data_IF_121270787443
#
_entry.id   IF_121270787443
#
_cell.length_a   1.000
_cell.length_b   1.000
_cell.length_c   1.000
_cell.angle_alpha   90.00
_cell.angle_beta   90.00
_cell.angle_gamma   90.00
#
_symmetry.space_group_name_H-M   'P 1'
#
loop_
_entity.id
_entity.type
_entity.pdbx_description
1 polymer ?
#
# COMPACT_ATOMS: atom_id res chain seq x y z
N UNK A 1 16.56 -7.26 -8.65
CA UNK A 1 15.28 -6.24 -8.00
C UNK A 1 13.84 -6.35 -9.29
N UNK A 2 13.20 -6.70 -8.43
CA UNK A 2 11.83 -5.98 -8.19
C UNK A 2 11.95 -6.14 -6.56
N UNK A 3 11.03 -5.02 -6.08
CA UNK A 3 10.27 -4.33 -4.79
C UNK A 3 9.33 -4.64 -4.77
N UNK A 4 8.76 -4.92 -3.59
CA UNK A 4 7.25 -5.17 -2.88
C UNK A 4 7.23 -4.40 -1.67
N UNK A 5 6.78 -3.32 -1.53
CA UNK A 5 6.10 -2.54 -0.48
C UNK A 5 4.92 -3.28 0.26
N UNK A 6 4.29 -4.04 0.01
CA UNK A 6 2.67 -4.26 0.39
C UNK A 6 2.47 -5.39 -0.25
N UNK A 7 2.21 -6.42 1.62
CA UNK A 7 2.58 -7.54 1.65
C UNK A 7 1.35 -7.90 2.44
N UNK A 8 1.03 -9.22 2.47
CA UNK A 8 -0.37 -9.81 3.74
C UNK A 8 -0.33 -11.43 3.71
N UNK A 9 0.08 -11.81 4.72
CA UNK A 9 -0.24 -13.24 5.42
C UNK A 9 -0.90 -13.70 5.89
N UNK A 10 -1.94 -14.99 5.54
CA UNK A 10 -2.58 -15.42 6.64
C UNK A 10 -2.55 -15.57 7.98
N UNK A 11 -1.25 -15.85 8.54
CA UNK A 11 -0.52 -16.04 9.62
C UNK A 11 -1.16 -14.76 10.41
N UNK A 12 -0.96 -14.08 10.09
CA UNK A 12 -1.49 -12.36 10.93
C UNK A 12 -2.86 -11.80 10.53
N UNK A 13 -3.11 -11.78 8.63
CA UNK A 13 -4.50 -11.24 8.39
C UNK A 13 -5.59 -12.79 8.15
N UNK A 14 -5.80 -13.17 8.94
CA UNK A 14 -6.58 -14.49 9.38
C UNK A 14 -7.45 -14.14 8.37
N UNK A 15 -8.30 -15.27 7.80
CA UNK A 15 -9.75 -15.04 7.17
C UNK A 15 -9.63 -14.18 5.42
N UNK A 16 -8.72 -13.24 5.37
CA UNK A 16 -8.42 -12.06 4.69
C UNK A 16 -7.31 -12.92 3.77
N UNK A 17 -6.16 -13.01 4.28
CA UNK A 17 -5.01 -13.23 3.49
C UNK A 17 -4.26 -15.41 3.57
N UNK A 18 -3.90 -15.45 2.84
CA UNK A 18 -2.77 -17.42 3.11
C UNK A 18 -1.66 -17.22 3.56
N UNK A 19 -0.99 -19.01 3.89
CA UNK A 19 -0.17 -19.02 3.72
C UNK A 19 0.80 -18.10 5.31
N UNK A 20 2.10 -18.90 5.68
CA UNK A 20 2.75 -18.67 6.86
C UNK A 20 3.76 -17.27 5.98
N UNK A 21 3.92 -16.33 7.01
CA UNK A 21 4.74 -15.16 6.72
C UNK A 21 5.81 -15.59 5.97
N UNK A 22 6.70 -16.53 6.92
CA UNK A 22 7.76 -17.36 6.02
C UNK A 22 8.01 -18.01 4.61
N UNK A 23 6.58 -18.35 4.54
CA UNK A 23 6.40 -18.94 3.00
C UNK A 23 6.43 -17.71 2.09
N UNK A 24 5.98 -16.48 2.26
CA UNK A 24 5.45 -15.52 2.07
C UNK A 24 7.23 -15.02 1.04
N UNK A 25 7.99 -15.04 1.98
CA UNK A 25 8.88 -14.27 2.16
C UNK A 25 9.78 -15.75 1.37
N UNK A 26 10.13 -16.65 1.71
CA UNK A 26 10.44 -17.43 1.01
C UNK A 26 10.25 -17.95 -0.83
N UNK A 27 9.26 -17.40 -1.10
CA UNK A 27 8.19 -17.58 -2.25
C UNK A 27 9.13 -16.37 -2.75
N UNK A 28 9.12 -14.90 -2.18
CA UNK A 28 10.05 -13.85 -2.51
C UNK A 28 11.51 -14.06 -3.29
N UNK A 29 12.66 -14.79 -1.93
CA UNK A 29 13.36 -15.42 -2.12
C UNK A 29 13.81 -16.22 -3.61
N UNK A 30 12.49 -16.75 -3.55
CA UNK A 30 12.49 -18.01 -4.75
C UNK A 30 12.42 -17.78 -5.69
N UNK A 31 11.90 -16.07 -5.89
CA UNK A 31 11.86 -15.13 -7.39
C UNK A 31 12.74 -14.29 -7.40
N UNK A 32 13.86 -13.84 -6.83
CA UNK A 32 14.74 -13.37 -6.54
C UNK A 32 14.56 -11.96 -6.46
N UNK A 33 13.60 -11.71 -5.37
CA UNK A 33 13.39 -10.09 -5.29
C UNK A 33 14.47 -9.92 -4.33
N UNK A 34 14.65 -8.50 -4.72
CA UNK A 34 15.97 -8.60 -3.47
C UNK A 34 15.07 -7.09 -2.20
N UNK A 35 14.38 -6.61 -2.33
CA UNK A 35 13.50 -6.34 -1.44
C UNK A 35 12.13 -6.59 -1.39
N UNK A 36 11.62 -6.96 -0.01
CA UNK A 36 10.17 -7.71 0.23
C UNK A 36 9.60 -7.07 1.21
N UNK A 37 9.13 -6.08 1.50
CA UNK A 37 8.61 -5.38 2.45
C UNK A 37 7.04 -6.12 3.29
N UNK A 38 7.27 -6.08 4.16
CA UNK A 38 6.20 -6.55 5.58
C UNK A 38 5.15 -5.71 5.65
N UNK A 39 3.80 -5.55 5.45
CA UNK A 39 3.10 -4.75 5.49
C UNK A 39 1.89 -5.13 6.48
N UNK A 40 1.36 -6.11 7.17
CA UNK A 40 0.10 -6.67 8.05
C UNK A 40 -0.86 -5.34 7.99
N UNK A 41 -2.21 -5.14 8.57
CA UNK A 41 -3.60 -4.84 8.50
C UNK A 41 -2.67 -4.44 10.34
N UNK A 42 -2.89 -3.14 10.54
CA UNK A 42 -3.15 -2.82 11.30
C UNK A 42 -3.94 -3.09 12.60
N UNK A 43 -3.73 -2.86 13.92
CA UNK A 43 -5.30 -3.14 14.93
C UNK A 43 -6.34 -1.93 14.69
N UNK A 44 -7.45 -2.06 14.62
CA UNK A 44 -8.55 -0.93 14.50
C UNK A 44 -9.14 -1.16 15.54
N UNK A 45 -10.65 -0.24 15.37
CA UNK A 45 -11.47 0.05 16.80
C UNK A 45 -12.20 -1.25 16.57
N UNK A 46 -13.09 -2.08 17.31
CA UNK A 46 -13.89 -2.80 17.57
C UNK A 46 -15.31 -2.44 16.42
N UNK A 47 -15.90 -1.31 16.46
CA UNK A 47 -16.91 -1.36 15.05
C UNK A 47 -16.46 -1.34 13.84
N UNK A 48 -15.45 -1.29 13.65
CA UNK A 48 -14.64 -1.26 12.16
C UNK A 48 -14.01 -2.45 11.69
N UNK A 49 -14.16 -3.30 12.44
CA UNK A 49 -14.17 -4.54 12.30
C UNK A 49 -14.13 -5.37 11.01
N UNK A 50 -13.84 -5.55 9.72
CA UNK A 50 -14.25 -6.94 9.15
C UNK A 50 -15.05 -7.81 9.37
N UNK A 51 -15.99 -8.22 8.29
CA UNK A 51 -16.62 -9.42 8.73
C UNK A 51 -16.55 -10.84 8.85
N UNK A 52 -14.87 -11.19 8.72
CA UNK A 52 -14.05 -12.38 8.89
C UNK A 52 -13.48 -12.46 10.41
N UNK A 53 -12.86 -11.13 11.14
CA UNK A 53 -12.66 -10.96 12.38
C UNK A 53 -13.72 -10.80 13.53
N UNK A 54 -14.93 -10.23 13.18
CA UNK A 54 -16.04 -10.31 13.95
C UNK A 54 -16.56 -11.94 13.81
N UNK A 55 -16.78 -12.64 12.70
CA UNK A 55 -16.45 -13.86 12.63
C UNK A 55 -15.40 -14.86 13.89
N UNK A 56 -14.31 -14.68 13.90
CA UNK A 56 -13.22 -15.02 14.72
C UNK A 56 -13.49 -14.48 16.10
N UNK A 57 -14.68 -14.06 16.28
CA UNK A 57 -14.35 -13.10 17.98
C UNK A 57 -13.28 -12.62 18.16
N UNK A 58 -12.69 -11.65 17.41
CA UNK A 58 -11.80 -10.90 17.60
C UNK A 58 -12.00 -9.86 18.18
N UNK A 59 -11.27 -9.05 18.90
CA UNK A 59 -11.09 -7.97 20.00
C UNK A 59 -9.62 -6.90 19.87
N UNK A 60 -10.46 -6.04 20.28
CA UNK A 60 -9.30 -4.75 20.01
C UNK A 60 -7.87 -5.09 20.59
N UNK A 61 -8.02 -5.82 22.08
CA UNK A 61 -6.80 -6.24 22.61
C UNK A 61 -6.02 -7.80 21.76
N UNK A 62 -7.00 -8.53 21.10
CA UNK A 62 -6.43 -9.80 20.35
C UNK A 62 -5.60 -8.95 18.90
N UNK A 63 -6.03 -7.90 18.11
CA UNK A 63 -5.34 -7.00 17.03
C UNK A 63 -4.33 -6.46 17.77
N UNK A 64 -3.84 -6.08 18.85
CA UNK A 64 -2.53 -5.64 19.80
C UNK A 64 -2.09 -6.75 19.30
N UNK A 65 -2.70 -7.76 20.39
CA UNK A 65 -1.94 -9.15 20.51
C UNK A 65 -1.02 -9.44 18.92
N UNK A 66 -1.94 -9.39 18.07
CA UNK A 66 -1.57 -10.52 16.92
C UNK A 66 -0.48 -9.08 16.22
N UNK A 67 -0.67 -8.36 15.86
CA UNK A 67 0.16 -7.21 15.98
C UNK A 67 2.04 -6.87 16.40
N UNK A 68 2.01 -7.56 17.53
CA UNK A 68 2.86 -7.46 18.66
C UNK A 68 3.71 -9.03 18.02
N UNK A 69 2.89 -10.20 18.04
CA UNK A 69 3.26 -11.49 17.14
C UNK A 69 3.83 -11.45 15.96
N UNK A 70 3.43 -10.15 15.28
CA UNK A 70 3.49 -10.14 13.60
C UNK A 70 4.85 -9.10 13.81
N UNK A 71 5.15 -8.63 14.53
CA UNK A 71 6.63 -7.52 14.66
C UNK A 71 7.47 -8.33 15.05
N UNK A 72 6.95 -9.33 16.06
CA UNK A 72 8.44 -10.07 16.58
C UNK A 72 8.69 -11.42 15.56
N UNK A 73 8.16 -11.85 14.75
CA UNK A 73 8.28 -13.05 13.60
C UNK A 73 8.83 -12.50 12.96
N UNK A 74 7.97 -11.55 12.20
CA UNK A 74 9.05 -10.64 11.16
C UNK A 74 10.59 -10.05 11.05
N UNK A 75 10.91 -9.76 12.91
CA UNK A 75 12.53 -9.58 13.11
C UNK A 75 12.73 -11.24 13.24
N UNK A 76 12.34 -11.94 13.61
CA UNK A 76 13.01 -13.04 13.52
C UNK A 76 13.20 -14.03 12.34
N UNK A 77 12.35 -13.31 10.76
CA UNK A 77 12.63 -13.59 9.86
C UNK A 77 13.44 -12.69 9.14
N UNK A 78 13.52 -11.46 9.40
CA UNK A 78 14.54 -10.17 9.07
C UNK A 78 15.80 -10.76 9.51
N UNK A 79 16.26 -11.40 10.78
CA UNK A 79 17.15 -11.80 10.80
C UNK A 79 17.34 -13.34 10.07
N UNK A 80 16.53 -14.02 9.90
CA UNK A 80 17.10 -15.85 9.57
C UNK A 80 17.22 -15.39 8.09
N UNK A 81 16.63 -14.18 7.28
CA UNK A 81 17.06 -14.44 5.65
C UNK A 81 17.80 -13.03 5.67
N UNK A 82 18.19 -12.13 6.10
CA UNK A 82 18.92 -10.97 5.62
C UNK A 82 20.28 -11.23 4.50
N UNK A 83 21.03 -12.68 4.67
CA UNK A 83 21.75 -12.53 3.49
C UNK A 83 21.28 -13.05 1.80
N UNK A 84 19.71 -13.11 2.22
CA UNK A 84 18.77 -13.57 0.89
C UNK A 84 18.01 -12.19 0.34
N UNK A 85 17.50 -11.74 1.71
CA UNK A 85 16.54 -10.89 0.55
C UNK A 85 16.45 -9.47 1.95
N UNK A 86 16.25 -8.27 1.23
CA UNK A 86 16.12 -7.14 1.94
C UNK A 86 14.64 -7.38 2.61
N UNK A 87 14.25 -7.13 3.94
CA UNK A 87 13.35 -6.91 4.25
C UNK A 87 12.54 -5.60 5.23
N UNK A 88 12.18 -4.38 4.82
CA UNK A 88 11.66 -3.68 5.48
C UNK A 88 9.94 -4.08 6.28
N UNK A 89 10.35 -3.75 7.50
CA UNK A 89 9.08 -4.38 8.38
C UNK A 89 7.81 -2.84 8.77
N UNK A 90 6.54 -3.42 8.19
CA UNK A 90 5.79 -1.91 8.53
C UNK A 90 4.75 -2.24 8.67
N UNK A 91 3.82 -1.24 8.16
CA UNK A 91 2.16 -1.81 8.41
C UNK A 91 1.53 -1.43 7.75
N UNK A 92 0.12 -1.76 6.71
CA UNK A 92 -0.47 -0.81 6.19
C UNK A 92 -1.70 -0.47 7.26
N UNK A 93 -1.50 1.12 7.20
CA UNK A 93 -2.67 1.54 7.77
C UNK A 93 -4.30 2.25 7.02
N UNK A 94 -5.10 1.67 8.28
CA UNK A 94 -6.63 1.97 7.86
C UNK A 94 -6.79 3.52 8.00
N UNK A 95 -7.18 4.22 7.23
CA UNK A 95 -7.75 5.76 7.79
C UNK A 95 -9.48 5.59 7.49
N UNK A 96 -10.01 5.75 8.20
CA UNK A 96 -11.45 5.43 8.27
C UNK A 96 -12.04 6.67 8.64
N UNK A 97 -11.41 7.32 9.45
CA UNK A 97 -12.08 8.49 10.34
C UNK A 97 -10.87 9.32 11.16
N UNK A 98 -10.88 10.98 11.54
CA UNK A 98 -9.94 11.57 12.25
C UNK A 98 -9.20 10.61 13.43
N UNK A 99 -10.16 9.92 14.34
CA UNK A 99 -10.22 8.39 15.54
C UNK A 99 -9.30 7.73 14.77
N UNK A 100 -9.00 7.33 13.85
CA UNK A 100 -8.05 6.06 13.04
C UNK A 100 -6.39 6.93 13.47
N UNK A 101 -6.38 8.02 13.37
CA UNK A 101 -4.98 8.39 13.51
C UNK A 101 -4.32 8.34 15.16
N UNK A 102 -5.12 8.35 16.08
CA UNK A 102 -4.75 7.43 17.36
C UNK A 102 -4.46 6.39 17.33
N UNK A 103 -4.59 5.41 16.36
CA UNK A 103 -4.62 3.98 16.29
C UNK A 103 -3.40 3.83 16.03
N UNK A 104 -3.32 4.32 14.28
CA UNK A 104 -2.11 4.82 13.73
C UNK A 104 -0.72 4.93 14.44
N UNK A 105 -0.77 6.09 15.26
CA UNK A 105 0.31 6.63 16.15
C UNK A 105 0.44 5.91 17.29
N UNK A 106 -0.32 4.52 17.76
CA UNK A 106 0.07 3.79 18.74
C UNK A 106 0.77 2.83 17.95
N UNK A 107 0.23 2.20 16.60
CA UNK A 107 1.19 1.14 16.14
C UNK A 107 2.50 1.35 15.91
N UNK A 108 2.56 2.71 16.02
CA UNK A 108 3.74 3.85 15.27
C UNK A 108 5.04 3.80 16.76
N UNK A 109 4.09 3.84 17.63
CA UNK A 109 4.42 4.08 19.35
C UNK A 109 5.34 2.49 20.08
N UNK A 110 4.07 1.74 19.42
CA UNK A 110 4.49 0.29 20.14
C UNK A 110 6.01 -0.55 19.77
N UNK A 111 5.71 -0.15 18.33
CA UNK A 111 7.16 -0.94 17.66
C UNK A 111 7.82 0.17 16.62
N UNK A 112 9.36 -0.48 16.61
CA UNK A 112 10.31 0.60 15.51
C UNK A 112 10.10 -0.19 14.32
N UNK A 113 8.93 0.32 13.72
CA UNK A 113 8.46 -0.17 12.42
C UNK A 113 9.41 0.56 11.43
N UNK A 114 9.85 0.23 9.98
CA UNK A 114 10.94 1.08 9.15
C UNK A 114 9.96 1.96 8.32
N UNK A 115 8.62 1.49 8.40
CA UNK A 115 7.68 2.34 7.55
C UNK A 115 6.23 1.77 8.04
N UNK A 116 5.48 2.58 6.55
CA UNK A 116 3.77 2.59 6.40
C UNK A 116 3.21 2.65 5.54
N UNK A 117 2.53 1.81 4.86
CA UNK A 117 1.59 2.10 3.94
C UNK A 117 0.56 2.85 4.39
N UNK A 118 0.13 4.00 3.65
CA UNK A 118 -1.15 5.04 3.79
C UNK A 118 -2.18 4.41 3.05
N UNK A 119 -3.31 3.95 3.40
CA UNK A 119 -4.30 3.76 2.51
C UNK A 119 -6.03 3.86 3.59
N UNK A 120 -7.28 4.23 2.34
CA UNK A 120 -7.91 4.18 2.66
C UNK A 120 -8.72 3.15 2.02
N UNK A 121 -9.59 2.36 2.78
CA UNK A 121 -10.36 1.19 2.16
C UNK A 121 -12.11 1.15 2.62
N UNK A 122 -11.79 2.55 3.51
CA UNK A 122 -13.65 3.01 3.94
C UNK A 122 -13.97 4.49 3.40
N UNK A 123 -15.10 4.74 3.10
CA UNK A 123 -15.62 5.89 2.72
C UNK A 123 -17.08 6.00 3.28
N UNK A 124 -17.40 7.29 4.54
CA UNK A 124 -18.48 7.21 5.60
C UNK A 124 -18.40 5.85 6.02
N UNK A 125 -17.43 5.37 5.98
CA UNK A 125 -16.71 4.25 7.33
C UNK A 125 -17.61 3.21 7.11
N UNK A 126 -17.59 2.64 6.12
CA UNK A 126 -18.05 1.95 4.84
C UNK A 126 -16.65 0.96 4.49
N UNK A 127 -16.73 0.02 4.07
CA UNK A 127 -15.50 -1.14 3.50
C UNK A 127 -15.92 -0.71 1.84
N UNK A 128 -15.45 0.29 1.11
CA UNK A 128 -15.58 0.49 -0.43
C UNK A 128 -14.94 -0.46 -1.14
N UNK A 129 -14.06 -1.78 -0.88
CA UNK A 129 -13.26 -2.81 -1.97
C UNK A 129 -13.88 -4.51 -1.21
N UNK A 130 -14.40 -4.22 -0.10
CA UNK A 130 -14.64 -5.59 0.36
C UNK A 130 -16.12 -6.20 -0.43
N UNK A 131 -16.66 -5.53 -0.65
CA UNK A 131 -18.27 -6.26 -1.29
C UNK A 131 -19.24 -5.00 -2.12
N UNK A 132 -19.64 -5.18 -3.14
CA UNK A 132 -20.45 -4.72 -4.12
C UNK A 132 -21.62 -3.89 -3.30
N UNK A 133 -22.58 -4.60 -1.97
CA UNK A 133 -23.02 -4.57 -1.41
C UNK A 133 -22.65 -3.04 -0.17
N UNK A 134 -21.32 -3.09 -0.10
CA UNK A 134 -21.31 -2.07 0.86
C UNK A 134 -20.85 -0.99 0.37
N UNK A 135 -19.83 -1.03 -0.79
CA UNK A 135 -20.07 -0.27 -2.22
C UNK A 135 -21.20 1.03 -2.41
N UNK A 136 -22.10 0.49 -2.70
CA UNK A 136 -23.32 0.72 -2.92
C UNK A 136 -23.89 1.36 -1.63
N UNK A 137 -23.69 0.66 -0.22
CA UNK A 137 -24.10 1.45 0.78
C UNK A 137 -23.45 3.04 1.13
N UNK A 138 -22.04 2.95 0.93
CA UNK A 138 -21.20 3.79 1.00
C UNK A 138 -21.99 5.49 -0.04
N UNK A 139 -21.95 4.73 -1.61
CA UNK A 139 -22.45 5.29 -2.75
C UNK A 139 -23.47 6.03 -2.36
N UNK A 140 -24.51 5.55 -1.85
CA UNK A 140 -26.05 5.87 -1.74
C UNK A 140 -25.55 6.95 -0.61
N UNK A 141 -24.91 6.94 0.14
CA UNK A 141 -24.73 8.02 1.59
C UNK A 141 -24.02 9.29 0.41
N UNK A 142 -23.08 9.06 0.13
CA UNK A 142 -22.33 10.16 -0.81
C UNK A 142 -23.10 10.96 -2.12
N UNK A 143 -24.53 10.31 -2.19
CA UNK A 143 -25.65 10.78 -3.34
C UNK A 143 -25.79 9.94 -4.13
N UNK A 144 -26.03 9.05 -3.94
CA UNK A 144 -26.19 7.71 -5.30
C UNK A 144 -25.26 7.73 -6.71
N UNK A 145 -24.30 8.33 -6.68
CA UNK A 145 -23.54 8.18 -7.93
C UNK A 145 -21.82 7.50 -7.59
N UNK A 146 -20.99 7.35 -8.69
CA UNK A 146 -19.36 6.88 -8.29
C UNK A 146 -18.87 7.91 -8.34
N UNK A 147 -19.47 9.31 -8.88
CA UNK A 147 -18.65 10.23 -9.09
C UNK A 147 -18.91 11.07 -7.69
N UNK A 148 -19.89 11.26 -7.12
CA UNK A 148 -19.90 11.81 -5.52
C UNK A 148 -18.75 10.81 -4.62
N UNK A 149 -19.40 9.40 -4.88
CA UNK A 149 -18.15 8.57 -4.20
C UNK A 149 -16.76 9.21 -4.15
N UNK A 150 -16.70 9.10 -4.99
CA UNK A 150 -15.20 9.31 -4.91
C UNK A 150 -14.12 10.83 -4.85
N UNK A 151 -15.35 11.59 -5.31
CA UNK A 151 -15.13 12.85 -4.26
C UNK A 151 -15.05 13.35 -2.77
N UNK A 152 -15.72 12.00 -2.28
CA UNK A 152 -15.46 11.75 -0.77
C UNK A 152 -14.77 11.13 -0.44
N UNK A 153 -14.07 10.38 -1.56
CA UNK A 153 -12.56 9.41 -1.10
C UNK A 153 -11.35 9.99 -1.35
N UNK A 154 -12.00 10.71 -1.84
CA UNK A 154 -10.20 12.07 -2.13
C UNK A 154 -9.88 13.31 -1.06
N UNK A 155 -11.23 13.58 -0.90
CA UNK A 155 -11.27 13.84 0.63
C UNK A 155 -11.01 13.30 1.69
N UNK A 156 -11.27 12.20 1.83
CA UNK A 156 -10.88 11.22 2.94
C UNK A 156 -9.29 10.80 2.80
N UNK A 157 -8.70 11.09 1.55
CA UNK A 157 -7.41 10.27 1.46
C UNK A 157 -6.47 11.65 1.59
N UNK A 158 -6.97 12.92 1.14
CA UNK A 158 -6.30 13.89 1.87
C UNK A 158 -6.12 14.19 3.23
N UNK A 159 -7.56 13.76 4.22
CA UNK A 159 -7.45 13.98 5.35
C UNK A 159 -5.93 13.00 6.03
N UNK A 160 -6.33 12.23 5.52
CA UNK A 160 -5.34 11.01 5.35
C UNK A 160 -3.84 11.46 5.55
N UNK A 161 -3.30 11.67 4.03
CA UNK A 161 -2.14 12.78 3.75
C UNK A 161 -1.85 13.32 4.75
N UNK A 162 -2.53 14.48 4.85
CA UNK A 162 -2.07 15.08 6.02
C UNK A 162 -1.69 15.36 7.54
N UNK A 163 -2.85 14.23 7.71
CA UNK A 163 -2.32 13.84 8.78
C UNK A 163 -1.40 12.97 9.59
N UNK A 164 -0.97 12.33 8.08
CA UNK A 164 0.12 11.10 8.52
C UNK A 164 1.64 11.64 7.35
N UNK A 165 1.19 11.90 6.68
CA UNK A 165 2.72 12.21 5.38
C UNK A 165 2.85 10.47 5.51
N UNK A 166 1.99 9.44 4.77
CA UNK A 166 2.77 7.99 4.91
C UNK A 166 3.54 7.92 3.60
N UNK A 167 5.28 7.43 4.15
CA UNK A 167 6.17 7.22 3.08
C UNK A 167 5.74 6.55 1.84
N UNK A 168 4.79 5.53 1.93
CA UNK A 168 4.11 4.41 0.44
C UNK A 168 2.96 5.03 0.80
N UNK A 169 2.14 5.82 -0.15
CA UNK A 169 0.47 6.21 -0.22
C UNK A 169 0.35 4.62 -1.08
N UNK A 170 -0.83 3.64 -0.31
CA UNK A 170 -1.29 2.41 -1.01
C UNK A 170 -2.78 2.66 -1.77
N UNK A 171 -2.64 2.10 -3.11
CA UNK A 171 -3.62 1.80 -4.03
C UNK A 171 -4.20 2.92 -4.11
N UNK A 172 -3.80 4.01 -4.89
CA UNK A 172 -4.12 5.61 -4.54
C UNK A 172 -5.74 5.86 -5.10
N UNK A 173 -6.67 4.96 -6.18
CA UNK A 173 -7.63 5.13 -6.63
C UNK A 173 -7.93 3.45 -6.45
N UNK A 174 -7.93 2.94 -5.61
CA UNK A 174 -8.89 2.00 -5.41
C UNK A 174 -10.59 1.71 -5.48
N UNK A 175 -10.63 2.85 -4.71
CA UNK A 175 -12.05 3.52 -5.26
C UNK A 175 -13.32 3.01 -6.30
N UNK A 176 -12.04 2.84 -7.27
CA UNK A 176 -12.90 2.46 -8.94
C UNK A 176 -12.87 0.68 -8.80
N UNK A 177 -12.18 -0.24 -7.50
CA UNK A 177 -12.98 -1.57 -7.57
C UNK A 177 -13.88 -2.57 -8.15
N UNK A 178 -15.02 -1.69 -7.29
CA UNK A 178 -16.33 -1.92 -7.16
C UNK A 178 -17.45 -0.89 -7.48
N UNK A 179 -16.66 -0.06 -8.81
CA UNK A 179 -17.62 1.08 -9.47
C UNK A 179 -18.62 0.59 -10.34
N UNK A 180 -19.19 0.90 -11.29
CA UNK A 180 -19.77 1.20 -12.30
C UNK A 180 -19.19 0.32 -13.95
N UNK A 181 -18.01 1.36 -13.79
CA UNK A 181 -16.93 1.45 -14.52
C UNK A 181 -15.83 1.69 -13.81
N UNK A 182 -14.59 0.67 -13.36
CA UNK A 182 -13.29 0.85 -12.83
C UNK A 182 -12.20 1.29 -13.84
N UNK A 183 -12.57 1.48 -15.81
CA UNK A 183 -12.42 1.66 -16.59
C UNK A 183 -12.21 3.46 -16.73
N UNK A 184 -13.21 4.03 -16.58
CA UNK A 184 -13.42 5.20 -16.53
C UNK A 184 -12.24 5.90 -16.36
N UNK A 185 -12.13 7.05 -17.26
CA UNK A 185 -11.38 7.94 -17.05
C UNK A 185 -11.86 9.25 -16.15
N UNK A 186 -10.96 9.50 -15.14
CA UNK A 186 -11.33 10.26 -13.88
C UNK A 186 -11.69 11.84 -14.39
N UNK A 187 -11.12 11.88 -15.59
CA UNK A 187 -11.05 13.16 -16.36
C UNK A 187 -12.28 13.53 -16.94
N UNK A 188 -13.28 12.59 -16.84
CA UNK A 188 -14.62 12.87 -16.86
C UNK A 188 -15.54 13.30 -16.26
N UNK A 189 -15.09 13.62 -14.90
CA UNK A 189 -15.31 13.77 -13.50
C UNK A 189 -14.85 15.33 -13.14
N UNK A 190 -14.53 16.77 -13.36
CA UNK A 190 -13.76 17.53 -13.58
C UNK A 190 -14.12 17.74 -11.86
N UNK A 191 -14.54 17.79 -11.04
CA UNK A 191 -14.23 17.82 -9.11
C UNK A 191 -13.33 16.62 -9.28
N UNK A 192 -13.77 15.55 -8.98
CA UNK A 192 -12.88 14.16 -8.97
C UNK A 192 -11.47 14.55 -9.29
N UNK A 193 -11.26 15.02 -10.87
CA UNK A 193 -10.10 15.23 -11.29
C UNK A 193 -9.75 16.30 -10.84
N UNK A 194 -10.30 17.59 -10.22
CA UNK A 194 -9.40 18.37 -9.08
C UNK A 194 -8.90 18.00 -8.14
N UNK A 195 -9.72 17.17 -7.44
CA UNK A 195 -9.39 16.49 -5.82
C UNK A 195 -7.91 15.70 -5.67
N UNK A 196 -7.94 14.88 -7.25
CA UNK A 196 -6.73 14.19 -7.46
C UNK A 196 -5.33 14.80 -7.62
N UNK A 197 -5.62 15.67 -8.57
CA UNK A 197 -4.48 16.83 -8.86
C UNK A 197 -4.07 17.24 -7.37
N UNK A 198 -4.67 17.80 -6.66
CA UNK A 198 -4.89 18.59 -5.10
C UNK A 198 -3.82 17.17 -3.98
N UNK A 199 -4.38 15.99 -4.45
CA UNK A 199 -3.44 14.91 -3.56
C UNK A 199 -2.17 14.70 -3.87
N UNK A 200 -1.91 15.05 -4.98
CA UNK A 200 -0.82 14.42 -5.36
C UNK A 200 0.21 15.77 -5.65
N UNK A 201 -0.38 17.09 -6.01
CA UNK A 201 0.65 18.24 -5.22
C UNK A 201 0.72 18.04 -4.16
N UNK A 202 -0.13 17.77 -3.01
CA UNK A 202 0.48 17.48 -1.54
C UNK A 202 1.24 16.08 -1.12
N UNK A 203 1.06 15.22 -1.84
CA UNK A 203 2.23 14.21 -1.99
C UNK A 203 3.62 14.76 -2.73
N UNK A 204 3.81 15.59 -3.73
CA UNK A 204 4.61 15.99 -4.57
C UNK A 204 5.37 16.59 -2.97
N UNK A 205 4.77 17.92 -2.50
CA UNK A 205 5.12 18.92 -1.77
C UNK A 205 5.99 17.94 -0.32
N UNK A 206 5.63 17.32 0.22
CA UNK A 206 6.42 16.41 1.59
C UNK A 206 7.24 14.98 1.10
N UNK A 207 7.10 15.13 -0.67
CA UNK A 207 7.77 13.85 -0.73
C UNK A 207 7.46 12.65 -0.92
N UNK A 208 6.31 11.89 -0.80
CA UNK A 208 5.88 10.59 -0.37
C UNK A 208 5.66 9.69 -2.01
N UNK A 209 6.46 8.40 -1.89
CA UNK A 209 6.21 7.40 -2.81
C UNK A 209 4.42 6.65 -2.80
N UNK A 210 4.62 6.93 -4.34
CA UNK A 210 2.90 6.43 -4.77
C UNK A 210 3.15 5.00 -5.61
N UNK A 211 2.26 4.48 -4.61
CA UNK A 211 2.53 2.79 -5.11
C UNK A 211 1.75 2.44 -6.62
N UNK A 212 2.81 1.93 -7.29
CA UNK A 212 2.51 1.20 -8.64
C UNK A 212 1.96 -0.26 -8.20
N UNK A 213 0.82 -0.66 -8.01
CA UNK A 213 0.11 -1.72 -7.58
C UNK A 213 -0.80 -2.51 -8.45
N UNK A 214 0.14 -3.78 -8.61
CA UNK A 214 -0.17 -4.92 -9.52
C UNK A 214 -1.59 -5.50 -9.29
N UNK A 215 -2.07 -5.27 -7.67
CA UNK A 215 -3.48 -5.92 -7.45
C UNK A 215 -4.37 -5.65 -8.46
N UNK A 216 -4.87 -4.95 -9.09
CA UNK A 216 -5.73 -4.53 -9.99
C UNK A 216 -5.65 -5.25 -11.41
N UNK A 217 -5.17 -5.67 -11.40
CA UNK A 217 -4.86 -6.60 -12.59
C UNK A 217 -5.37 -8.01 -12.14
N UNK A 218 -4.93 -8.76 -11.32
CA UNK A 218 -5.62 -9.86 -11.09
C UNK A 218 -7.30 -9.78 -10.25
N UNK A 219 -7.75 -8.32 -10.04
CA UNK A 219 -9.21 -8.27 -10.09
C UNK A 219 -9.90 -8.13 -11.13
N UNK A 220 -9.14 -8.00 -12.75
CA UNK A 220 -10.32 -8.01 -13.64
C UNK A 220 -9.82 -6.65 -14.02
N UNK A 221 -9.29 -5.81 -13.79
CA UNK A 221 -8.78 -4.13 -14.58
C UNK A 221 -7.61 -4.59 -15.61
N UNK A 222 -7.70 -3.53 -16.45
CA UNK A 222 -6.35 -3.05 -17.25
C UNK A 222 -5.30 -2.71 -17.17
N UNK A 223 -5.15 -1.55 -16.26
CA UNK A 223 -4.59 -0.83 -15.47
C UNK A 223 -4.34 -0.90 -13.73
N UNK A 224 -2.90 -0.84 -13.74
CA UNK A 224 -2.38 -1.18 -12.16
C UNK A 224 -3.53 0.23 -11.10
N UNK A 225 -2.83 -0.01 -9.78
CA UNK A 225 -3.45 1.13 -9.30
C UNK A 225 -1.93 2.32 -9.43
N UNK A 226 -2.31 3.37 -9.21
CA UNK A 226 -3.40 4.14 -9.90
C UNK A 226 -3.00 4.26 -11.58
N UNK A 227 -4.25 4.62 -12.04
CA UNK A 227 -4.27 4.81 -13.64
C UNK A 227 -3.31 5.52 -14.16
N UNK A 228 -2.72 5.36 -15.20
CA UNK A 228 -1.89 5.83 -15.97
C UNK A 228 -1.95 7.90 -16.60
N UNK A 229 -3.26 7.93 -16.05
CA UNK A 229 -3.66 9.12 -16.00
C UNK A 229 -3.31 9.88 -14.27
N UNK A 230 -3.28 9.37 -13.32
CA UNK A 230 -2.98 9.87 -12.39
C UNK A 230 -0.92 9.43 -12.26
N UNK A 231 -0.57 8.44 -12.50
CA UNK A 231 0.75 8.31 -12.74
C UNK A 231 1.19 9.63 -13.46
N UNK A 232 0.74 9.61 -14.82
CA UNK A 232 1.29 11.11 -15.79
C UNK A 232 1.39 12.47 -14.70
N UNK A 233 0.17 12.80 -14.39
CA UNK A 233 0.15 14.11 -13.26
C UNK A 233 1.16 13.55 -12.48
N UNK A 234 1.49 12.41 -11.61
CA UNK A 234 2.61 12.65 -10.45
C UNK A 234 3.71 12.95 -10.44
N UNK A 235 4.20 12.10 -12.10
CA UNK A 235 5.03 12.21 -12.95
C UNK A 235 5.86 13.55 -13.24
N UNK A 236 4.81 14.27 -13.68
CA UNK A 236 4.88 15.99 -14.03
C UNK A 236 5.57 16.57 -12.52
N UNK A 237 5.32 16.45 -11.57
CA UNK A 237 5.10 16.70 -10.33
C UNK A 237 7.02 16.02 -9.76
N UNK A 238 7.86 15.62 -10.68
CA UNK A 238 8.53 14.99 -10.15
C UNK A 238 8.58 13.82 -9.25
N UNK A 239 6.84 13.40 -9.06
CA UNK A 239 6.90 11.96 -8.02
C UNK A 239 7.44 11.16 -8.11
N UNK A 240 7.57 10.04 -6.53
CA UNK A 240 8.74 9.02 -6.52
C UNK A 240 7.16 7.77 -6.70
N UNK A 241 7.67 6.70 -7.30
CA UNK A 241 7.05 5.75 -7.37
C UNK A 241 7.85 4.40 -7.03
N UNK A 242 6.80 3.37 -6.75
CA UNK A 242 7.82 2.04 -6.00
C UNK A 242 6.24 0.79 -6.74
N UNK A 243 7.18 0.01 -6.90
CA UNK A 243 6.28 -1.38 -7.50
C UNK A 243 5.71 -2.64 -6.18
N UNK A 244 4.88 -2.52 -6.32
CA UNK A 244 3.96 -3.42 -5.09
C UNK A 244 2.61 -4.53 -5.60
N UNK A 245 2.82 -5.74 -5.76
CA UNK A 245 1.85 -6.55 -5.40
C UNK A 245 0.69 -6.57 -4.56
N UNK A 246 0.58 -6.08 -3.31
CA UNK A 246 -0.03 -6.17 -2.44
C UNK A 246 -0.70 -7.99 -1.87
N UNK A 247 0.11 -8.69 -2.08
CA UNK A 247 0.03 -9.85 -2.35
C UNK A 247 -0.45 -10.39 -1.26
N UNK A 248 -1.90 -11.21 -1.16
CA UNK A 248 -2.58 -11.91 -0.05
C UNK A 248 -2.33 -13.60 0.34
N UNK A 249 -1.20 -14.04 -0.22
CA UNK A 249 -0.62 -15.21 -0.14
C UNK A 249 0.47 -15.49 -1.59
N UNK A 250 1.05 -16.56 -1.17
CA UNK A 250 2.13 -17.01 -2.13
C UNK A 250 2.10 -16.96 -3.86
N UNK A 251 0.74 -17.12 -4.12
CA UNK A 251 0.34 -17.74 -5.57
C UNK A 251 0.40 -15.88 -6.05
N UNK A 252 0.29 -14.85 -5.59
CA UNK A 252 -0.14 -13.00 -5.45
C UNK A 252 1.77 -12.66 -5.78
N UNK A 253 2.43 -12.96 -4.92
CA UNK A 253 3.65 -12.63 -4.94
C UNK A 253 4.75 -12.64 -5.87
N UNK A 254 4.79 -10.91 -6.56
CA UNK A 254 5.40 -10.91 -7.65
C UNK A 254 3.96 -11.00 -9.13
N UNK A 255 2.59 -10.93 -8.56
CA UNK A 255 2.26 -11.36 -9.59
C UNK A 255 1.87 -10.16 -10.56
N UNK A 256 1.67 -10.39 -11.86
CA UNK A 256 1.13 -9.66 -12.99
C UNK A 256 2.30 -8.15 -13.09
N UNK A 257 3.67 -8.35 -12.45
CA UNK A 257 5.10 -7.25 -12.44
C UNK A 257 5.36 -7.13 -13.93
N UNK A 258 5.16 -8.47 -15.00
CA UNK A 258 5.74 -8.22 -16.38
C UNK A 258 4.56 -6.95 -16.96
N UNK A 259 3.29 -7.43 -17.02
CA UNK A 259 2.40 -6.34 -17.02
C UNK A 259 2.45 -5.10 -16.49
N UNK A 260 2.85 -4.67 -15.25
CA UNK A 260 3.15 -3.46 -14.54
C UNK A 260 4.41 -2.82 -14.96
N UNK A 261 5.58 -3.44 -15.65
CA UNK A 261 6.51 -3.35 -15.93
C UNK A 261 6.08 -2.39 -17.42
N UNK A 262 5.26 -3.10 -18.17
CA UNK A 262 4.87 -2.52 -19.50
C UNK A 262 4.05 -1.33 -19.36
N UNK A 263 3.13 -1.46 -18.22
CA UNK A 263 2.95 -0.12 -17.89
C UNK A 263 3.41 1.16 -17.44
N UNK A 264 4.82 0.63 -16.44
CA UNK A 264 5.91 1.94 -16.26
C UNK A 264 6.18 2.50 -17.70
N UNK A 265 6.47 1.65 -18.42
CA UNK A 265 7.16 2.05 -19.99
C UNK A 265 6.12 3.09 -20.30
N UNK A 266 4.68 2.63 -21.00
CA UNK A 266 4.08 3.45 -21.61
C UNK A 266 3.80 4.59 -20.96
N UNK A 267 3.86 4.65 -19.65
CA UNK A 267 3.38 5.89 -18.70
C UNK A 267 4.90 6.70 -18.81
N UNK A 268 5.56 6.87 -19.12
CA UNK A 268 6.81 6.73 -19.08
C UNK A 268 8.01 7.08 -17.73
N UNK A 269 7.74 6.33 -16.33
CA UNK A 269 8.61 6.17 -15.59
C UNK A 269 9.63 6.14 -16.15
N UNK A 270 10.30 6.83 -15.74
CA UNK A 270 12.23 6.15 -15.77
C UNK A 270 12.93 5.63 -14.84
N UNK A 271 12.50 5.72 -13.42
CA UNK A 271 13.15 5.75 -12.24
C UNK A 271 12.58 5.35 -11.20
N UNK A 272 12.60 4.36 -10.65
CA UNK A 272 11.53 3.70 -9.61
C UNK A 272 12.68 4.15 -8.28
N UNK A 273 11.75 3.72 -6.92
CA UNK A 273 12.07 4.16 -6.07
C UNK A 273 11.69 2.87 -5.03
N UNK A 274 12.54 2.43 -3.81
CA UNK A 274 12.27 1.52 -3.01
C UNK A 274 12.83 1.77 -1.90
N UNK A 275 12.30 1.51 -1.00
CA UNK A 275 12.65 1.41 1.06
C UNK A 275 13.76 -0.13 1.29
N UNK A 276 14.69 0.45 1.53
CA UNK A 276 15.95 -0.72 2.43
C UNK A 276 15.91 -0.21 3.64
N UNK A 277 16.06 -1.74 4.54
CA UNK A 277 16.41 -1.69 5.61
C UNK A 277 17.85 -1.55 5.72
N UNK A 278 18.38 -0.63 6.54
CA UNK A 278 19.64 -0.35 6.94
C UNK A 278 19.90 -0.80 8.39
N UNK A 279 20.95 -1.83 8.74
CA UNK A 279 21.39 -2.35 10.02
C UNK A 279 22.07 -1.19 10.97
N UNK A 280 23.06 -0.96 10.14
CA UNK A 280 23.78 0.66 10.78
C UNK A 280 22.83 1.52 10.32
N UNK A 281 22.55 2.75 11.69
CA UNK A 281 22.42 4.41 11.15
C UNK A 281 23.44 5.03 10.09
N UNK A 282 22.02 5.38 9.20
CA UNK A 282 22.58 6.42 7.95
C UNK A 282 23.53 7.89 8.76
N UNK A 283 24.66 8.06 8.79
CA UNK A 283 24.79 9.39 8.88
C UNK A 283 23.82 10.29 8.55
N UNK A 284 23.46 11.70 9.52
CA UNK A 284 22.30 11.82 9.77
C UNK A 284 21.70 12.45 8.33
N UNK A 285 22.61 13.13 7.57
CA UNK A 285 22.11 13.70 6.24
C UNK A 285 21.08 12.95 5.22
N UNK A 286 21.29 11.92 5.13
CA UNK A 286 20.10 11.29 4.61
C UNK A 286 19.14 10.12 4.85
N UNK A 287 18.52 10.98 6.03
CA UNK A 287 17.34 10.28 6.23
C UNK A 287 15.85 10.83 5.38
N UNK A 288 15.53 9.77 4.84
CA UNK A 288 13.84 9.82 3.91
C UNK A 288 13.06 10.37 4.93
N UNK A 289 13.14 9.96 5.88
CA UNK A 289 11.64 10.04 6.90
C UNK A 289 12.34 9.70 8.20
N UNK A 290 12.41 10.92 9.42
CA UNK A 290 12.85 11.08 10.80
C UNK A 290 12.05 9.97 11.51
N UNK A 291 11.05 9.14 11.47
CA UNK A 291 10.37 8.42 12.33
C UNK A 291 10.87 7.41 11.93
N UNK A 292 11.44 6.88 10.95
CA UNK A 292 12.03 6.01 10.66
C UNK A 292 13.68 6.07 9.98
N UNK A 293 14.39 5.93 11.01
CA UNK A 293 15.88 6.02 11.30
C UNK A 293 16.54 4.72 10.04
N UNK A 294 16.44 3.99 10.24
CA UNK A 294 16.50 2.77 10.15
C UNK A 294 16.09 2.53 8.53
N UNK A 295 15.39 3.43 7.42
CA UNK A 295 14.95 3.39 5.95
C UNK A 295 15.63 4.36 5.76
N UNK A 296 16.26 3.21 4.61
CA UNK A 296 16.87 4.36 3.53
C UNK A 296 15.99 4.48 2.33
N UNK A 297 16.26 5.47 1.39
CA UNK A 297 15.29 5.50 0.02
C UNK A 297 16.08 5.50 -0.96
N UNK A 298 16.15 4.00 -1.71
CA UNK A 298 17.14 3.97 -3.19
C UNK A 298 15.96 4.12 -4.18
N UNK A 299 17.02 4.48 -5.58
CA UNK A 299 16.27 4.45 -6.60
C UNK A 299 17.14 3.66 -8.02
N UNK A 300 16.21 3.10 -8.77
CA UNK A 300 16.75 2.46 -9.81
C UNK A 300 16.51 3.02 -11.17
N UNK A 301 17.67 2.85 -12.16
CA UNK A 301 16.65 3.27 -13.47
C UNK A 301 15.63 2.29 -13.78
N UNK A 302 14.82 2.29 -14.94
CA UNK A 302 14.34 1.18 -15.49
C UNK A 302 14.94 0.21 -16.41
N UNK A 303 15.76 1.33 -17.11
CA UNK A 303 16.65 0.43 -18.00
C UNK A 303 17.81 -0.93 -17.23
N UNK A 304 17.95 -0.42 -15.89
CA UNK A 304 18.78 -1.56 -15.20
C UNK A 304 18.02 -2.20 -14.27
N UNK A 305 16.64 -1.94 -14.04
CA UNK A 305 15.28 -2.70 -13.42
C UNK A 305 14.98 -3.90 -15.03
N UNK A 306 15.26 -3.89 -15.89
CA UNK A 306 14.78 -4.69 -16.79
C UNK A 306 16.32 -5.84 -16.89
N UNK A 307 17.28 -5.29 -16.59
CA UNK A 307 18.98 -6.33 -16.57
C UNK A 307 18.81 -7.53 -15.83
N UNK A 308 17.83 -6.94 -14.37
CA UNK A 308 17.54 -7.84 -13.34
C UNK A 308 17.19 -9.72 -13.59
N UNK A 309 18.04 -10.62 -12.28
CA UNK A 309 17.96 -12.14 -12.89
C UNK A 309 16.68 -12.31 -12.25
N UNK A 310 15.49 -11.43 -11.71
CA UNK A 310 13.99 -11.50 -11.64
C UNK A 310 13.49 -12.05 -12.99
N UNK A 311 13.72 -11.35 -14.10
CA UNK A 311 12.75 -11.05 -15.41
C UNK A 311 13.61 -12.38 -16.16
N UNK A 312 14.25 -12.81 -15.88
CA UNK A 312 15.18 -14.26 -16.79
C UNK A 312 14.39 -15.35 -16.65
#
# INVERSE_FOLDING_TARGET
MPFSHHSHSGQFCEGHAKNSLEDIIRTAIGKRMRVFALSEHMPRMAQDFYPEEVEANATEASLIENESAYFKESQRLREKYISEINIPIGFECDWIRSSSLTWIQNSLARFPFDFFVGSVHHVHTIPIDYDTLLYQKARGIAGGTDERLFEDYFDAQLAMLKALNPPVVGHFDLIRLKSDDPERSFQQWPAVWEKILRNLDYMAEYGGILELNSASLRKGMTEPYPKAEICKEFLARNGRFCMSDDSHGIEQVALNYNRMLEFIEQVGISTLHYLEYCSELPSSSNSFDRRFPHTGLRSVSLADLKQLAFWS
#
